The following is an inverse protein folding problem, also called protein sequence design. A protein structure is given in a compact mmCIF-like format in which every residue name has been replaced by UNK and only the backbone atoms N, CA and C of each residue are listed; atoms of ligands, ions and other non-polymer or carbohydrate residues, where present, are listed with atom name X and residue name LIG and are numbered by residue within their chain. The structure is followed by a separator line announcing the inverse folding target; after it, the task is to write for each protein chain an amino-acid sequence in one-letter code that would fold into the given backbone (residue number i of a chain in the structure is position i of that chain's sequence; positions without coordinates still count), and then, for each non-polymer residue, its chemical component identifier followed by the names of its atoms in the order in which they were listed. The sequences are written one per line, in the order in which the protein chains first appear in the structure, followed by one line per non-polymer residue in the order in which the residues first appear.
data_IF_860551027489
#
_entry.id   IF_860551027489
#
_cell.length_a   1.000
_cell.length_b   1.000
_cell.length_c   1.000
_cell.angle_alpha   90.00
_cell.angle_beta   90.00
_cell.angle_gamma   90.00
#
_symmetry.space_group_name_H-M   'P 1'
#
loop_
_entity.id
_entity.type
_entity.pdbx_description
1 polymer ?
#
# COMPACT_ATOMS: atom_id res chain seq x y z
N UNK A 1 38.77 7.51 28.40
CA UNK A 1 37.96 8.06 27.33
C UNK A 1 37.64 7.21 26.81
N UNK A 2 35.96 7.50 26.17
CA UNK A 2 35.43 6.64 25.84
C UNK A 2 35.32 6.27 24.37
N UNK A 3 35.24 5.42 23.87
CA UNK A 3 35.49 4.85 22.22
C UNK A 3 34.04 5.30 21.55
N UNK A 4 34.56 5.94 20.93
CA UNK A 4 33.11 6.47 19.62
C UNK A 4 33.78 4.71 18.61
N UNK A 5 32.14 4.49 18.43
CA UNK A 5 32.05 3.30 17.83
C UNK A 5 31.61 3.97 16.15
N UNK A 6 32.13 3.57 15.38
CA UNK A 6 32.73 4.81 13.80
C UNK A 6 31.87 3.52 13.32
N UNK A 7 30.10 3.02 13.55
CA UNK A 7 29.42 2.06 12.84
C UNK A 7 29.04 2.75 11.41
N UNK A 8 28.89 1.79 10.67
CA UNK A 8 28.33 1.96 8.89
C UNK A 8 27.05 2.87 8.76
N UNK A 9 26.48 2.89 9.64
CA UNK A 9 25.26 3.31 9.71
C UNK A 9 24.62 5.13 9.36
N UNK A 10 26.35 5.64 9.72
CA UNK A 10 26.32 6.69 9.18
C UNK A 10 26.77 7.55 7.94
N UNK A 11 26.52 6.80 6.72
CA UNK A 11 26.60 6.86 5.47
C UNK A 11 25.25 7.56 4.64
N UNK A 12 23.94 7.58 5.42
CA UNK A 12 22.76 8.09 4.75
C UNK A 12 22.39 9.03 5.47
N UNK A 13 22.19 10.14 4.64
CA UNK A 13 22.13 11.72 4.53
C UNK A 13 20.74 11.56 5.21
N UNK A 14 20.30 12.53 5.87
CA UNK A 14 18.69 12.64 6.84
C UNK A 14 18.07 13.45 5.19
N UNK A 15 16.41 12.96 5.51
CA UNK A 15 15.82 12.95 4.32
C UNK A 15 15.50 14.86 3.74
N UNK A 16 15.52 15.92 4.61
CA UNK A 16 15.77 16.92 4.36
C UNK A 16 17.20 17.26 3.53
N UNK A 17 18.42 16.64 3.72
CA UNK A 17 19.62 16.58 3.04
C UNK A 17 19.72 15.50 1.71
N UNK A 18 19.17 14.88 1.95
CA UNK A 18 18.73 14.13 0.30
C UNK A 18 18.18 14.80 -0.55
N UNK A 19 16.98 15.61 -0.47
CA UNK A 19 16.02 16.97 -0.45
C UNK A 19 17.13 17.44 -1.23
N UNK A 20 17.30 18.40 -0.41
CA UNK A 20 18.80 19.16 -0.30
C UNK A 20 19.31 19.20 -1.85
N UNK A 21 20.43 17.87 -1.57
CA UNK A 21 21.09 17.43 -2.71
C UNK A 21 20.13 17.25 -3.81
N UNK A 22 18.99 16.69 -4.20
CA UNK A 22 18.41 16.13 -5.39
C UNK A 22 17.80 17.79 -6.19
N UNK A 23 17.71 18.62 -5.13
CA UNK A 23 16.98 20.19 -5.61
C UNK A 23 18.53 20.62 -6.57
N UNK A 24 19.63 20.74 -5.75
CA UNK A 24 21.42 21.10 -5.87
C UNK A 24 21.38 20.54 -7.44
N UNK A 25 21.69 19.10 -7.01
CA UNK A 25 22.08 18.36 -8.83
C UNK A 25 21.25 18.82 -9.80
N UNK A 26 19.53 18.84 -9.76
CA UNK A 26 18.51 19.05 -10.66
C UNK A 26 18.60 20.17 -11.29
N UNK A 27 19.48 21.59 -10.43
CA UNK A 27 19.77 22.46 -10.92
C UNK A 27 20.98 22.50 -11.67
N UNK A 28 21.63 22.18 -11.25
CA UNK A 28 23.05 22.14 -12.22
C UNK A 28 23.22 21.16 -13.34
N UNK A 29 22.14 20.51 -13.36
CA UNK A 29 21.68 19.92 -15.18
C UNK A 29 20.69 20.67 -15.76
N UNK A 30 20.61 21.75 -15.49
CA UNK A 30 19.89 22.83 -16.46
C UNK A 30 20.84 23.52 -17.33
N UNK A 31 21.07 23.02 -18.46
CA UNK A 31 21.89 23.09 -19.17
C UNK A 31 21.14 23.63 -20.26
N UNK A 32 21.73 24.74 -21.20
CA UNK A 32 20.24 25.13 -21.96
C UNK A 32 20.36 24.51 -23.17
N UNK A 33 19.35 23.31 -23.15
CA UNK A 33 19.40 22.67 -24.38
C UNK A 33 17.97 23.31 -25.06
N UNK A 34 17.98 23.05 -26.49
CA UNK A 34 17.00 23.39 -27.54
C UNK A 34 16.37 22.70 -27.82
N UNK A 35 15.96 21.49 -26.49
CA UNK A 35 15.53 20.48 -26.29
C UNK A 35 13.28 20.16 -26.37
N UNK A 36 12.87 21.61 -26.40
CA UNK A 36 11.56 21.40 -26.06
C UNK A 36 11.08 20.77 -27.36
N UNK A 37 11.75 20.30 -28.93
CA UNK A 37 11.14 19.17 -29.76
C UNK A 37 11.28 17.84 -28.94
N UNK A 38 11.66 17.71 -28.39
CA UNK A 38 11.93 15.66 -27.73
C UNK A 38 11.12 15.83 -26.00
N UNK A 39 10.79 16.79 -25.51
CA UNK A 39 10.00 16.71 -24.37
C UNK A 39 8.43 16.24 -24.69
N UNK A 40 8.14 16.34 -25.27
CA UNK A 40 6.28 16.29 -26.08
C UNK A 40 6.46 14.36 -26.68
N UNK A 41 7.74 14.24 -27.23
CA UNK A 41 7.75 12.55 -27.69
C UNK A 41 8.09 12.16 -26.35
N UNK A 42 9.23 12.04 -25.55
CA UNK A 42 9.17 11.54 -24.31
C UNK A 42 7.70 11.02 -23.74
N UNK A 43 7.15 12.65 -23.26
CA UNK A 43 6.09 12.50 -22.26
C UNK A 43 5.18 11.42 -23.31
N UNK A 44 4.89 11.54 -24.63
CA UNK A 44 3.91 10.38 -25.15
C UNK A 44 3.91 9.06 -24.94
N UNK A 45 5.65 9.12 -24.56
CA UNK A 45 5.85 7.12 -24.41
C UNK A 45 5.12 6.86 -23.32
N UNK A 46 5.42 7.47 -21.92
CA UNK A 46 5.11 7.10 -21.19
C UNK A 46 3.30 7.03 -21.22
N UNK A 47 2.08 7.30 -21.93
CA UNK A 47 0.95 6.81 -22.02
C UNK A 47 0.65 5.81 -21.79
N UNK A 48 -0.01 4.89 -21.31
CA UNK A 48 -0.66 3.78 -20.72
C UNK A 48 0.15 3.18 -19.79
N UNK A 49 1.60 3.59 -18.66
CA UNK A 49 2.28 3.09 -18.20
C UNK A 49 1.53 3.08 -16.89
N UNK A 50 1.93 1.29 -15.99
CA UNK A 50 1.04 1.53 -15.16
C UNK A 50 1.34 2.69 -14.20
N UNK A 51 0.70 3.55 -13.17
CA UNK A 51 1.01 3.86 -12.26
C UNK A 51 1.50 3.39 -10.55
N UNK A 52 1.83 3.68 -9.43
CA UNK A 52 1.87 3.14 -8.78
C UNK A 52 3.11 2.05 -8.58
N UNK A 53 2.52 1.58 -6.82
CA UNK A 53 3.13 0.40 -6.41
C UNK A 53 3.17 -0.92 -7.16
N UNK A 54 3.62 -1.84 -7.73
CA UNK A 54 3.23 -2.95 -8.66
C UNK A 54 2.15 -3.70 -8.64
N UNK A 55 1.97 -4.33 -9.31
CA UNK A 55 0.31 -4.92 -9.68
C UNK A 55 0.16 -5.91 -8.41
N UNK A 56 1.36 -6.37 -7.59
CA UNK A 56 1.69 -7.13 -6.87
C UNK A 56 0.73 -6.39 -5.93
N UNK A 57 0.82 -5.06 -5.34
CA UNK A 57 0.33 -4.27 -4.11
C UNK A 57 -1.31 -4.03 -3.81
N UNK A 58 -1.81 -4.43 -4.51
CA UNK A 58 -3.46 -4.20 -4.95
C UNK A 58 -3.50 -2.40 -5.24
N UNK A 59 -4.75 -2.23 -5.18
CA UNK A 59 -5.28 -0.71 -5.09
C UNK A 59 -6.81 -0.74 -4.58
N UNK A 60 -6.38 0.39 -4.01
CA UNK A 60 -7.72 1.20 -2.77
C UNK A 60 -8.16 2.02 -3.31
N UNK A 61 -9.52 1.96 -3.37
CA UNK A 61 -10.75 2.93 -3.65
C UNK A 61 -11.68 3.10 -2.51
N UNK A 62 -11.46 4.51 -1.90
CA UNK A 62 -11.76 5.27 -0.49
C UNK A 62 -11.34 4.39 0.83
N UNK A 63 -12.79 3.58 1.61
CA UNK A 63 -12.40 2.56 2.23
C UNK A 63 -12.08 1.23 2.43
N UNK A 64 -11.84 1.02 0.84
CA UNK A 64 -11.81 -0.38 0.59
C UNK A 64 -10.35 -0.63 -0.58
N UNK A 65 -9.71 -1.67 0.04
CA UNK A 65 -8.77 -2.77 -0.79
C UNK A 65 -9.25 -3.85 -1.54
N UNK A 66 -8.64 -3.65 -2.65
CA UNK A 66 -8.70 -5.23 -3.89
C UNK A 66 -7.58 -5.21 -4.39
N UNK A 67 -7.50 -6.59 -4.82
CA UNK A 67 -6.31 -7.51 -4.69
C UNK A 67 -6.83 -8.34 -6.39
N UNK A 68 -6.83 -7.80 -7.89
CA UNK A 68 -7.43 -7.97 -8.70
C UNK A 68 -6.73 -9.45 -9.13
N UNK A 69 -5.60 -9.97 -8.50
CA UNK A 69 -4.60 -11.04 -8.86
C UNK A 69 -5.08 -12.46 -8.11
N UNK A 70 -5.37 -11.52 -6.66
CA UNK A 70 -5.48 -12.40 -5.64
C UNK A 70 -7.71 -13.12 -5.74
N UNK A 71 -8.25 -12.11 -6.33
CA UNK A 71 -9.68 -11.89 -6.63
C UNK A 71 -10.29 -11.39 -4.99
N UNK A 72 -9.71 -11.26 -4.18
CA UNK A 72 -9.73 -10.67 -2.82
C UNK A 72 -9.91 -8.83 -2.69
N UNK A 73 -10.74 -8.99 -1.64
CA UNK A 73 -11.44 -7.41 -1.10
C UNK A 73 -11.21 -7.13 0.17
N UNK A 74 -11.38 -5.85 1.29
CA UNK A 74 -11.40 -6.43 2.26
C UNK A 74 -11.92 -4.33 2.58
N UNK A 75 -12.66 -4.02 3.59
CA UNK A 75 -12.59 -2.82 4.69
C UNK A 75 -11.74 -2.46 5.15
N UNK A 76 -11.29 -1.43 5.07
CA UNK A 76 -10.77 -0.62 6.65
C UNK A 76 -10.85 0.58 6.90
N UNK A 77 -10.83 0.89 8.18
CA UNK A 77 -11.48 2.15 8.78
C UNK A 77 -10.90 3.51 8.05
N UNK A 78 -11.99 4.60 8.19
CA UNK A 78 -11.25 5.91 7.78
C UNK A 78 -10.01 6.17 8.06
N UNK A 79 -9.04 7.10 7.32
CA UNK A 79 -7.92 7.57 8.11
C UNK A 79 -6.60 6.80 7.80
N UNK A 80 -7.04 4.85 7.66
CA UNK A 80 -6.31 4.26 7.28
C UNK A 80 -5.57 4.09 5.73
N UNK A 81 -4.50 4.14 5.73
CA UNK A 81 -3.38 3.97 4.55
C UNK A 81 -2.64 2.67 4.14
N UNK A 82 -2.69 2.86 2.74
CA UNK A 82 -1.57 1.62 2.73
C UNK A 82 -0.03 2.23 2.52
N UNK A 83 0.81 1.20 3.18
CA UNK A 83 2.06 1.25 3.04
C UNK A 83 3.25 0.38 2.41
N UNK A 84 4.08 0.79 1.93
CA UNK A 84 4.93 -0.31 1.38
C UNK A 84 5.48 -1.42 1.82
N UNK A 85 5.65 -2.63 1.42
CA UNK A 85 6.20 -3.62 2.38
C UNK A 85 6.62 -4.55 1.84
N UNK A 86 7.95 -5.27 2.12
CA UNK A 86 9.22 -6.08 1.34
C UNK A 86 8.23 -7.21 0.99
N UNK A 87 6.88 -7.82 1.22
CA UNK A 87 6.19 -8.90 1.21
C UNK A 87 4.91 -8.42 1.43
N UNK A 88 3.65 -9.22 0.77
CA UNK A 88 2.39 -8.65 1.27
C UNK A 88 2.01 -6.80 1.00
N UNK A 89 0.91 -6.74 1.28
CA UNK A 89 0.64 -5.42 1.72
C UNK A 89 0.16 -5.15 3.26
N UNK A 90 0.75 -3.80 3.39
CA UNK A 90 0.66 -3.25 4.94
C UNK A 90 -0.31 -1.77 5.07
N UNK A 91 -1.53 -1.76 5.88
CA UNK A 91 -2.00 -0.69 6.47
C UNK A 91 -1.37 -0.03 7.81
N UNK A 92 -1.23 0.96 8.19
CA UNK A 92 -1.47 1.96 9.33
C UNK A 92 -2.41 2.69 9.50
N UNK A 93 -2.57 2.89 10.42
CA UNK A 93 -3.65 3.79 11.19
C UNK A 93 -3.28 5.35 10.71
N UNK A 94 -4.28 6.18 10.69
CA UNK A 94 -3.80 7.80 10.57
C UNK A 94 -2.21 8.05 11.70
N UNK A 95 -2.29 7.85 12.93
CA UNK A 95 -1.75 8.24 13.61
C UNK A 95 -0.18 7.23 13.91
N UNK A 96 -0.35 6.14 13.09
CA UNK A 96 0.68 4.71 12.72
C UNK A 96 1.12 4.08 13.84
N UNK A 97 -0.12 3.50 15.18
CA UNK A 97 -0.24 2.92 16.19
C UNK A 97 -0.62 1.78 16.17
N UNK A 98 -0.92 1.61 14.62
CA UNK A 98 -2.29 0.18 14.67
C UNK A 98 -1.03 -0.14 12.87
N UNK A 99 -1.32 -1.64 12.90
CA UNK A 99 -1.30 -2.04 11.27
C UNK A 99 -1.46 -3.16 11.07
N UNK A 100 -1.73 -3.10 10.00
CA UNK A 100 -2.61 -4.53 9.31
C UNK A 100 -1.81 -5.14 8.27
N UNK A 101 -1.59 -6.65 8.08
CA UNK A 101 -0.84 -6.85 7.10
C UNK A 101 -1.56 -7.60 6.64
N UNK A 102 -1.91 -8.28 5.52
CA UNK A 102 -1.79 -9.24 4.18
C UNK A 102 -0.50 -10.16 3.66
N UNK A 103 -0.52 -11.13 3.79
CA UNK A 103 -0.02 -11.94 3.01
C UNK A 103 -0.41 -13.19 2.74
N UNK A 104 0.32 -13.87 2.06
CA UNK A 104 -0.47 -15.24 0.90
C UNK A 104 0.65 -16.11 1.25
N UNK A 105 0.24 -17.57 1.32
CA UNK A 105 1.05 -18.60 1.57
C UNK A 105 0.09 -20.56 0.77
N UNK A 106 1.47 -21.09 0.13
CA UNK A 106 0.43 -22.60 -0.12
C UNK A 106 -0.01 -23.58 1.17
N UNK A 107 -0.87 -24.07 0.31
CA UNK A 107 -1.61 -25.12 1.42
C UNK A 107 -0.98 -26.90 1.13
N UNK A 108 -0.44 -26.73 2.34
CA UNK A 108 -0.31 -28.40 2.13
C UNK A 108 -1.16 -29.53 2.40
N UNK A 109 -1.00 -30.34 1.71
CA UNK A 109 -1.92 -31.62 1.67
C UNK A 109 -3.01 -31.49 3.40
N UNK A 110 -4.16 -32.21 3.36
CA UNK A 110 -4.48 -32.04 4.37
C UNK A 110 -4.87 -31.08 5.92
N UNK A 111 -3.93 -29.91 5.12
CA UNK A 111 -4.03 -28.81 5.94
C UNK A 111 -5.64 -28.32 6.50
N UNK A 112 -5.48 -27.98 7.60
CA UNK A 112 -6.84 -27.07 8.08
C UNK A 112 -6.57 -25.98 8.74
N UNK A 113 -7.42 -25.18 9.03
CA UNK A 113 -6.67 -23.36 9.34
C UNK A 113 -6.16 -23.59 10.63
N UNK A 114 -6.58 -23.90 11.33
CA UNK A 114 -5.98 -24.36 12.78
C UNK A 114 -4.28 -24.83 12.51
N UNK A 115 -4.29 -26.59 12.45
CA UNK A 115 -3.56 -26.65 11.79
C UNK A 115 -2.15 -26.11 11.30
N UNK A 116 -2.56 -25.56 10.23
CA UNK A 116 -1.38 -24.34 9.30
C UNK A 116 -1.05 -23.33 10.65
N UNK A 117 -1.76 -22.80 11.32
CA UNK A 117 -1.18 -21.79 12.32
C UNK A 117 -0.21 -22.77 13.51
N UNK A 118 -0.81 -23.49 13.78
CA UNK A 118 -0.16 -24.27 14.97
C UNK A 118 1.32 -24.86 14.44
N UNK A 119 0.76 -25.32 13.37
CA UNK A 119 2.25 -26.46 12.69
C UNK A 119 2.83 -26.22 11.61
N UNK A 120 2.78 -25.18 10.94
CA UNK A 120 3.09 -24.80 9.65
C UNK A 120 3.79 -22.86 10.23
N UNK A 121 2.67 -22.35 10.67
CA UNK A 121 3.42 -20.56 11.24
C UNK A 121 4.20 -21.13 12.46
N UNK A 122 3.89 -21.95 13.22
CA UNK A 122 4.81 -22.14 14.53
C UNK A 122 3.95 -21.05 15.92
N UNK A 123 3.10 -20.71 15.63
CA UNK A 123 2.75 -19.76 16.74
C UNK A 123 1.61 -20.52 18.01
N UNK A 124 2.19 -19.82 18.71
CA UNK A 124 1.57 -20.03 20.48
C UNK A 124 0.16 -19.87 20.30
N UNK A 125 -1.05 -19.85 20.39
CA UNK A 125 -2.42 -19.23 20.02
C UNK A 125 -3.50 -19.21 21.22
N UNK A 126 -3.98 -18.09 21.71
CA UNK A 126 -5.22 -17.73 22.73
C UNK A 126 -5.91 -17.29 22.28
N UNK A 127 -6.94 -17.74 22.43
CA UNK A 127 -8.91 -17.80 21.77
C UNK A 127 -9.09 -18.27 20.78
N UNK A 128 -8.09 -19.11 20.42
CA UNK A 128 -8.51 -19.28 19.02
C UNK A 128 -10.06 -20.10 18.78
N UNK A 129 -10.41 -19.98 17.19
CA UNK A 129 -11.39 -20.79 16.86
C UNK A 129 -11.64 -21.07 15.35
N UNK A 130 -12.24 -22.03 15.01
CA UNK A 130 -12.51 -22.82 13.44
C UNK A 130 -13.66 -21.66 13.07
N UNK A 131 -13.93 -20.89 11.80
CA UNK A 131 -15.15 -20.33 11.62
C UNK A 131 -15.10 -20.12 9.94
N UNK A 132 -15.83 -19.39 9.74
CA UNK A 132 -15.91 -18.91 7.98
C UNK A 132 -16.03 -17.82 8.13
N UNK A 133 -15.04 -16.65 6.82
CA UNK A 133 -15.15 -15.98 6.44
C UNK A 133 -15.00 -15.66 4.93
N UNK A 134 -15.89 -14.89 4.57
CA UNK A 134 -16.76 -14.84 2.78
C UNK A 134 -16.51 -15.64 2.32
N UNK A 135 -17.24 -16.93 2.72
CA UNK A 135 -17.40 -18.05 2.69
C UNK A 135 -16.36 -18.69 2.69
N UNK A 136 -15.34 -19.09 2.66
CA UNK A 136 -13.84 -19.44 3.62
C UNK A 136 -13.96 -20.10 4.46
N UNK A 137 -13.40 -21.49 4.36
CA UNK A 137 -12.42 -21.76 6.06
C UNK A 137 -11.55 -21.15 6.25
N UNK A 138 -12.03 -20.62 7.79
CA UNK A 138 -10.87 -19.88 8.39
C UNK A 138 -10.61 -20.03 9.94
N UNK A 139 -9.57 -19.56 10.64
CA UNK A 139 -9.22 -19.41 11.88
C UNK A 139 -9.13 -18.50 12.41
N UNK A 140 -9.33 -17.69 13.59
CA UNK A 140 -9.25 -16.51 14.35
C UNK A 140 -8.73 -16.60 15.49
N UNK A 141 -7.89 -15.93 15.83
CA UNK A 141 -7.79 -16.05 17.42
C UNK A 141 -6.56 -14.88 17.47
N UNK A 142 -5.71 -15.41 18.83
CA UNK A 142 -4.33 -14.19 18.66
C UNK A 142 -3.74 -15.09 19.05
N UNK A 143 -2.52 -14.40 18.40
CA UNK A 143 -0.53 -15.44 18.40
C UNK A 143 -0.04 -14.11 19.04
N UNK A 144 0.26 -14.79 20.46
CA UNK A 144 1.04 -14.22 21.44
C UNK A 144 1.79 -13.33 21.08
N UNK A 145 2.94 -13.87 20.32
CA UNK A 145 4.49 -13.68 20.21
C UNK A 145 5.41 -13.86 18.55
N UNK A 146 4.41 -12.95 18.26
CA UNK A 146 4.50 -12.71 16.27
C UNK A 146 5.41 -11.14 16.34
N UNK A 147 5.95 -11.56 15.27
CA UNK A 147 7.09 -10.17 14.81
C UNK A 147 6.12 -9.38 13.95
N UNK A 148 6.65 -8.01 14.43
CA UNK A 148 5.34 -7.08 13.79
C UNK A 148 5.99 -5.44 13.45
N UNK A 149 5.65 -4.66 13.09
CA UNK A 149 6.09 -3.27 12.91
C UNK A 149 6.48 -2.83 14.23
N UNK A 150 5.80 -3.05 15.00
CA UNK A 150 6.26 -2.52 16.51
C UNK A 150 6.94 -3.30 17.26
N UNK A 151 7.73 -4.49 16.65
CA UNK A 151 8.67 -5.97 17.16
C UNK A 151 7.61 -6.88 18.29
N UNK A 152 8.27 -7.64 18.79
CA UNK A 152 7.42 -8.98 19.02
C UNK A 152 6.36 -8.89 20.15
N UNK A 153 5.50 -9.18 19.52
CA UNK A 153 4.09 -9.18 20.55
C UNK A 153 2.64 -9.88 20.06
N UNK A 154 1.86 -9.38 20.51
CA UNK A 154 0.66 -10.55 20.98
C UNK A 154 -0.07 -9.88 19.59
N UNK A 155 -0.50 -10.44 18.41
CA UNK A 155 -1.34 -10.08 17.13
C UNK A 155 -2.55 -10.62 17.00
N UNK A 156 -3.40 -9.60 16.45
CA UNK A 156 -5.10 -10.76 16.07
C UNK A 156 -4.61 -11.24 15.19
N UNK A 157 -4.95 -12.38 14.62
CA UNK A 157 -4.37 -13.19 14.07
C UNK A 157 -5.98 -13.79 13.05
N UNK A 158 -6.09 -13.97 11.47
CA UNK A 158 -6.55 -14.44 10.79
C UNK A 158 -5.86 -15.19 9.97
N UNK A 159 -6.62 -16.58 9.74
CA UNK A 159 -6.13 -17.66 8.57
C UNK A 159 -7.12 -17.86 7.78
N UNK A 160 -7.56 -17.08 6.43
CA UNK A 160 -8.65 -18.01 5.43
C UNK A 160 -8.00 -18.50 4.49
N UNK A 161 -8.89 -20.09 3.89
CA UNK A 161 -8.44 -20.81 3.64
C UNK A 161 -9.30 -20.58 1.56
N UNK A 162 -8.37 -20.57 0.70
CA UNK A 162 -9.04 -20.65 -0.62
C UNK A 162 -8.66 -22.13 -1.17
N UNK A 163 -9.44 -23.21 -0.60
CA UNK A 163 -9.05 -24.46 -1.46
C UNK A 163 -9.16 -24.57 -2.37
N UNK A 164 -9.77 -24.09 -3.48
CA UNK A 164 -10.10 -23.86 -5.04
C UNK A 164 -8.43 -23.48 -5.75
N UNK A 165 -8.07 -22.33 -5.01
CA UNK A 165 -6.67 -21.98 -5.10
C UNK A 165 -5.65 -22.84 -4.49
N UNK A 166 -5.83 -23.57 -3.58
CA UNK A 166 -4.84 -23.82 -2.57
C UNK A 166 -3.72 -23.34 -1.90
N UNK A 167 -4.87 -21.77 -2.07
CA UNK A 167 -3.55 -20.96 -0.95
C UNK A 167 -4.60 -20.53 0.47
N UNK A 168 -3.61 -19.46 1.77
CA UNK A 168 -4.09 -19.51 2.71
C UNK A 168 -3.93 -17.76 2.46
N UNK A 169 -5.00 -17.00 2.85
CA UNK A 169 -4.77 -15.48 2.78
C UNK A 169 -4.65 -15.76 4.57
N UNK A 170 -3.20 -14.95 4.94
CA UNK A 170 -2.40 -14.40 6.34
C UNK A 170 -3.02 -12.94 6.88
N UNK A 171 -3.68 -13.00 7.98
CA UNK A 171 -4.33 -11.57 8.08
C UNK A 171 -3.85 -11.43 9.83
N UNK A 172 -3.19 -10.38 9.49
CA UNK A 172 -2.51 -9.97 11.10
C UNK A 172 -2.54 -8.26 11.32
N UNK A 173 -3.24 -8.50 12.78
CA UNK A 173 -3.70 -6.85 13.30
C UNK A 173 -2.36 -6.78 14.37
N UNK A 174 -1.72 -5.40 14.27
CA UNK A 174 -0.76 -5.30 14.92
C UNK A 174 -1.31 -3.76 16.19
N UNK A 175 -0.85 -3.64 17.53
CA UNK A 175 -0.78 -2.01 17.51
C UNK A 175 -0.04 -1.86 18.60
N UNK A 176 0.60 -0.61 19.09
CA UNK A 176 1.76 -0.21 19.44
C UNK A 176 2.41 -0.19 20.80
N UNK A 177 0.79 0.24 21.50
CA UNK A 177 1.21 0.29 22.90
C UNK A 177 0.57 -0.63 24.14
N UNK A 178 0.55 -2.08 23.60
CA UNK A 178 -0.08 -2.94 24.73
C UNK A 178 0.94 -4.20 23.88
N UNK A 179 1.51 -4.71 25.20
CA UNK A 179 2.48 -6.32 25.14
C UNK A 179 1.88 -7.56 25.62
N UNK A 180 0.34 -6.94 26.01
CA UNK A 180 -0.31 -8.25 26.96
C UNK A 180 -1.30 -8.33 25.52
N UNK A 181 -2.30 -7.42 25.21
CA UNK A 181 -3.29 -7.30 24.43
C UNK A 181 -3.12 -6.85 23.08
N UNK A 182 -4.24 -7.33 22.15
CA UNK A 182 -4.55 -6.39 20.93
C UNK A 182 -4.79 -5.42 21.06
N UNK A 183 -3.61 -3.76 20.89
CA UNK A 183 -4.27 -2.82 21.33
C UNK A 183 -5.09 -2.95 19.98
N UNK A 184 -6.71 -2.05 20.05
CA UNK A 184 -7.34 -2.06 18.69
C UNK A 184 -7.68 -3.08 18.04
N UNK A 185 -7.61 -3.98 18.52
CA UNK A 185 -8.93 -5.74 18.16
C UNK A 185 -10.06 -5.29 17.62
N UNK A 186 -11.13 -4.62 18.29
CA UNK A 186 -12.04 -4.51 17.72
C UNK A 186 -11.94 -4.16 16.36
N UNK A 187 -11.23 -2.93 15.98
CA UNK A 187 -10.62 -2.34 14.20
C UNK A 187 -10.36 -3.53 13.62
N UNK A 188 -9.62 -4.24 13.93
CA UNK A 188 -8.35 -5.22 13.12
C UNK A 188 -10.26 -7.03 13.02
N UNK A 189 -10.89 -7.24 14.02
CA UNK A 189 -11.89 -7.73 13.62
C UNK A 189 -12.73 -7.32 12.70
N UNK A 190 -13.26 -5.78 12.86
CA UNK A 190 -14.10 -4.98 11.61
C UNK A 190 -13.78 -5.54 10.13
N UNK A 191 -11.95 -5.17 10.23
CA UNK A 191 -11.15 -5.27 9.04
C UNK A 191 -11.11 -6.94 8.71
N UNK A 192 -10.83 -7.37 9.33
CA UNK A 192 -10.83 -9.58 8.89
C UNK A 192 -12.33 -9.89 8.92
N UNK A 193 -13.52 -9.64 9.10
CA UNK A 193 -14.94 -10.17 9.01
C UNK A 193 -15.57 -9.16 7.17
N UNK A 194 -14.36 -8.00 7.63
CA UNK A 194 -15.06 -7.57 5.92
C UNK A 194 -14.22 -8.44 4.55
N UNK A 195 -13.60 -9.11 4.95
CA UNK A 195 -12.99 -10.14 3.98
C UNK A 195 -13.39 -10.73 2.76
N UNK A 196 -13.30 -10.84 2.06
CA UNK A 196 -14.29 -11.65 1.02
C UNK A 196 -13.60 -11.94 -0.59
N UNK A 197 -14.69 -12.26 -1.62
CA UNK A 197 -13.93 -12.31 -2.59
C UNK A 197 -14.76 -11.22 -3.64
N UNK A 198 -13.53 -10.90 -4.66
CA UNK A 198 -14.24 -10.11 -5.65
C UNK A 198 -15.52 -10.39 -5.93
N UNK A 199 -16.33 -9.60 -6.37
CA UNK A 199 -17.69 -9.65 -7.14
C UNK A 199 -17.05 -9.56 -9.04
N UNK A 200 -18.07 -9.75 -9.67
CA UNK A 200 -17.60 -9.05 -11.13
C UNK A 200 -16.70 -7.64 -10.99
N UNK A 201 -18.30 -6.64 -10.88
CA UNK A 201 -18.07 -5.19 -10.90
C UNK A 201 -17.05 -4.61 -10.06
N UNK A 202 -16.06 -5.63 -9.07
CA UNK A 202 -15.17 -5.15 -8.57
C UNK A 202 -14.02 -4.68 -8.94
N UNK A 203 -14.00 -5.76 -10.23
CA UNK A 203 -12.79 -6.22 -10.98
C UNK A 203 -12.32 -4.62 -11.82
N UNK A 204 -13.95 -4.00 -12.16
CA UNK A 204 -13.68 -2.73 -12.83
C UNK A 204 -13.72 -1.68 -12.29
N UNK A 205 -13.54 -1.61 -10.34
CA UNK A 205 -13.45 -0.88 -10.04
C UNK A 205 -11.54 -0.97 -9.48
N UNK A 206 -11.10 -1.99 -9.51
CA UNK A 206 -9.64 -2.20 -8.55
C UNK A 206 -8.79 -2.42 -9.81
N UNK A 207 -9.61 -1.27 -11.35
CA UNK A 207 -8.37 -1.41 -12.52
C UNK A 207 -7.02 -0.77 -11.93
N UNK A 208 -6.00 -1.20 -11.99
CA UNK A 208 -4.20 -0.44 -11.76
C UNK A 208 -4.49 1.12 -12.74
N UNK A 209 -4.13 1.98 -11.73
CA UNK A 209 -4.08 3.43 -12.29
C UNK A 209 -3.01 3.42 -13.02
N UNK A 210 -3.35 4.04 -14.03
CA UNK A 210 -2.08 4.32 -15.49
C UNK A 210 -2.14 5.81 -15.38
N UNK A 211 -0.58 5.92 -15.85
CA UNK A 211 -0.69 7.22 -16.65
C UNK A 211 -0.67 7.37 -17.73
N UNK A 212 -2.01 8.72 -18.06
CA UNK A 212 -2.00 9.43 -19.49
C UNK A 212 -1.42 10.55 -19.21
N UNK A 213 -1.23 10.81 -20.93
CA UNK A 213 -0.53 12.06 -20.99
C UNK A 213 -1.61 13.05 -22.34
N UNK A 214 -2.07 13.95 -21.26
CA UNK A 214 -2.88 15.06 -21.87
C UNK A 214 -2.94 16.52 -22.22
N UNK A 215 -2.96 16.94 -23.37
CA UNK A 215 -2.71 18.33 -23.64
C UNK A 215 -3.75 19.23 -22.89
N UNK A 216 -3.13 20.25 -21.93
CA UNK A 216 -3.99 21.26 -20.89
C UNK A 216 -4.72 21.89 -22.01
N UNK A 217 -6.29 22.19 -21.94
CA UNK A 217 -7.17 23.20 -22.76
C UNK A 217 -6.95 24.39 -22.17
N UNK A 218 -7.54 25.83 -22.46
CA UNK A 218 -7.82 26.63 -21.74
C UNK A 218 -8.71 26.28 -20.33
N UNK A 219 -8.27 27.28 -19.54
CA UNK A 219 -9.20 26.68 -17.91
C UNK A 219 -9.01 25.55 -17.27
N UNK A 220 -7.77 24.34 -17.83
CA UNK A 220 -7.72 23.36 -16.94
C UNK A 220 -6.44 24.08 -15.63
N UNK A 221 -7.08 23.38 -15.07
CA UNK A 221 -6.49 23.23 -13.05
C UNK A 221 -5.88 21.98 -12.64
N UNK A 222 -4.88 22.19 -12.12
CA UNK A 222 -4.31 21.09 -11.22
C UNK A 222 -5.57 20.43 -10.59
N UNK A 223 -6.01 21.48 -9.85
CA UNK A 223 -7.26 21.28 -8.71
C UNK A 223 -8.50 20.23 -9.33
N UNK A 224 -8.65 20.57 -10.92
CA UNK A 224 -9.90 19.91 -11.71
C UNK A 224 -9.10 18.39 -12.27
N UNK A 225 -7.98 18.33 -12.86
CA UNK A 225 -7.33 16.92 -12.54
C UNK A 225 -7.07 15.96 -11.64
N UNK A 226 -6.96 16.62 -10.20
CA UNK A 226 -6.68 15.93 -9.07
C UNK A 226 -7.90 15.52 -8.55
N UNK A 227 -9.45 16.30 -8.81
CA UNK A 227 -10.31 15.64 -8.27
C UNK A 227 -11.03 14.24 -9.26
N UNK A 228 -10.52 14.41 -10.32
CA UNK A 228 -10.68 13.09 -11.23
C UNK A 228 -9.83 11.76 -11.02
N UNK A 229 -8.97 12.07 -10.71
CA UNK A 229 -7.50 11.21 -10.24
C UNK A 229 -7.77 9.84 -9.22
N UNK A 230 -7.51 8.89 -9.25
CA UNK A 230 -7.82 7.39 -8.71
C UNK A 230 -6.78 7.48 -7.96
N UNK A 231 -5.88 8.89 -7.48
CA UNK A 231 -4.87 8.87 -6.41
C UNK A 231 -5.19 9.04 -4.88
N UNK A 232 -5.65 8.55 -4.09
CA UNK A 232 -5.48 8.36 -2.84
C UNK A 232 -4.57 9.10 -2.20
N UNK A 233 -5.06 9.94 -1.64
CA UNK A 233 -4.29 11.19 -0.16
C UNK A 233 -3.46 11.81 -0.93
N UNK A 234 -3.24 13.80 -0.96
CA UNK A 234 -2.72 14.53 -1.35
C UNK A 234 -2.28 14.17 -2.99
N UNK A 235 -3.57 13.67 -3.28
CA UNK A 235 -3.59 13.66 -5.23
C UNK A 235 -3.34 14.92 -5.96
N UNK A 236 -3.50 16.31 -5.24
CA UNK A 236 -2.78 17.55 -6.03
C UNK A 236 -1.60 17.58 -6.15
N UNK A 237 -1.08 17.74 -4.81
CA UNK A 237 0.42 17.67 -4.58
C UNK A 237 1.40 16.42 -5.24
N UNK A 238 1.10 15.28 -5.57
CA UNK A 238 1.53 14.29 -6.48
C UNK A 238 1.53 14.49 -7.79
N UNK A 239 0.71 15.32 -8.36
CA UNK A 239 0.24 15.34 -9.66
C UNK A 239 1.15 16.69 -9.62
N UNK A 240 1.39 17.68 -8.73
CA UNK A 240 1.66 18.94 -8.95
C UNK A 240 3.33 18.23 -9.29
N UNK A 241 3.71 17.35 -8.18
CA UNK A 241 5.18 16.60 -7.99
C UNK A 241 5.80 16.37 -9.63
N UNK A 242 4.53 15.34 -10.19
CA UNK A 242 4.74 14.50 -11.20
C UNK A 242 4.61 15.41 -12.58
N UNK A 243 4.47 16.67 -12.25
CA UNK A 243 4.38 17.43 -13.82
C UNK A 243 5.53 18.60 -14.05
N UNK A 244 6.23 18.65 -12.75
CA UNK A 244 7.18 19.91 -12.07
C UNK A 244 6.36 20.95 -11.69
N UNK A 245 5.15 21.37 -11.16
CA UNK A 245 4.46 21.72 -10.84
C UNK A 245 4.44 21.93 -9.29
N UNK A 246 5.11 21.93 -8.69
CA UNK A 246 5.24 21.73 -7.51
C UNK A 246 5.36 22.65 -6.32
N UNK A 247 5.26 24.08 -5.81
CA UNK A 247 3.87 23.42 -4.65
C UNK A 247 2.30 23.81 -5.29
N UNK A 248 2.65 25.12 -6.00
CA UNK A 248 1.75 25.78 -6.37
C UNK A 248 1.22 26.21 -8.14
N UNK A 249 2.00 25.34 -8.51
CA UNK A 249 1.94 25.80 -10.07
C UNK A 249 0.62 25.41 -10.51
N UNK A 250 0.34 25.65 -11.79
CA UNK A 250 -0.82 25.57 -12.81
C UNK A 250 -0.07 25.34 -14.26
N UNK A 251 -0.99 24.71 -14.69
CA UNK A 251 -0.49 24.25 -16.63
C UNK A 251 -0.54 25.44 -17.40
N UNK A 252 0.32 25.27 -18.14
CA UNK A 252 -0.32 26.58 -19.21
C UNK A 252 -0.83 25.69 -20.50
N UNK A 253 -2.09 26.67 -21.28
CA UNK A 253 -2.40 26.23 -22.46
C UNK A 253 -1.48 25.41 -23.40
N UNK A 254 -1.92 24.44 -23.38
CA UNK A 254 -0.97 23.53 -24.78
C UNK A 254 -0.11 22.28 -24.13
N UNK A 255 -0.02 22.72 -22.78
CA UNK A 255 1.19 22.05 -21.90
C UNK A 255 0.79 20.50 -22.06
N UNK A 256 1.69 19.36 -22.20
CA UNK A 256 1.35 18.09 -21.81
C UNK A 256 1.62 17.66 -20.70
N UNK A 257 0.42 16.97 -19.85
CA UNK A 257 0.67 16.83 -18.22
C UNK A 257 0.64 15.50 -18.36
N UNK A 258 1.12 14.52 -17.27
CA UNK A 258 0.95 13.40 -16.64
C UNK A 258 -0.28 13.38 -15.80
N UNK A 259 -1.19 12.86 -15.77
CA UNK A 259 -2.22 12.51 -15.22
C UNK A 259 -2.57 11.03 -14.71
N UNK A 260 -3.31 10.76 -13.63
CA UNK A 260 -3.04 8.74 -13.75
C UNK A 260 -4.87 8.89 -13.70
N UNK A 261 -5.04 7.80 -14.28
CA UNK A 261 -6.59 7.61 -14.27
C UNK A 261 -6.58 5.64 -14.23
#
# INVERSE_FOLDING_TARGET
PPQVYHGFLSSHPDHDTRYGEAIRESNQLLLDYDEFIRTDEFLEQLNGLAYGPSRQSGVVRNTRFYHPRLGVMFAFPEGWRQEQAPRGVQFVSQTGDASFFLTTSKLYKGATPEKFVSERMNYVLREGRNLTIGGMPAFLGIAERVDSPFGRRPVRLAVVFDLRRRIAYIMQGSGKFDLSKVADDKRFISIIFSFGKMARDDFTIARVPKVQVVRAEQGTTMEQLAAQSPISNYALDKLRVINGLYPNGQPEPGQLLKVID
#
